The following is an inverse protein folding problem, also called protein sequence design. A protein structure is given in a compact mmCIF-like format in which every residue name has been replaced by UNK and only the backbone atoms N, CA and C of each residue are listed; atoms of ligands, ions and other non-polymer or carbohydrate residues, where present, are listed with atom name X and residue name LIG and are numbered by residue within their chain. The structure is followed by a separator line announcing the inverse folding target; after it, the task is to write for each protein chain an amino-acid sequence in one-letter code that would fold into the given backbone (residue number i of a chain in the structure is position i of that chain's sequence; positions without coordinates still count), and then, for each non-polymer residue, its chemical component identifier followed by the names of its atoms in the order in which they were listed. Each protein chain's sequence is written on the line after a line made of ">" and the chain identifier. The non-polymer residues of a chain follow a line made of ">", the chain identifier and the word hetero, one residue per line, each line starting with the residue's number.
data_IF_387153736548
#
_entry.id   IF_387153736548
#
_cell.length_a   1.000
_cell.length_b   1.000
_cell.length_c   1.000
_cell.angle_alpha   90.00
_cell.angle_beta   90.00
_cell.angle_gamma   90.00
#
_symmetry.space_group_name_H-M   'P 1'
#
loop_
_entity.id
_entity.type
_entity.pdbx_description
1 polymer ?
#
# COMPACT_ATOMS: atom_id res chain seq x y z
N UNK A 1 1.16 -21.42 24.41
CA UNK A 1 1.22 -20.46 23.81
C UNK A 1 0.11 -20.00 22.81
N UNK A 2 -0.61 -18.83 23.25
CA UNK A 2 -1.47 -18.48 22.08
C UNK A 2 -0.86 -17.81 20.96
N UNK A 3 -1.03 -18.12 19.99
CA UNK A 3 -0.89 -17.22 18.86
C UNK A 3 -1.23 -16.18 18.68
N UNK A 4 -0.94 -14.79 19.15
CA UNK A 4 -0.79 -13.45 19.30
C UNK A 4 -1.77 -13.56 17.50
N UNK A 5 -2.84 -13.06 18.01
CA UNK A 5 -3.20 -12.99 16.61
C UNK A 5 -2.73 -11.32 16.25
N UNK A 6 -2.01 -11.05 15.23
CA UNK A 6 -1.30 -9.65 14.38
C UNK A 6 -2.42 -9.08 14.77
N UNK A 7 -2.13 -8.04 15.55
CA UNK A 7 -3.40 -6.82 15.42
C UNK A 7 -3.24 -5.77 13.74
N UNK A 8 -4.21 -6.98 13.28
CA UNK A 8 -4.28 -6.03 11.88
C UNK A 8 -4.98 -4.55 12.54
N UNK A 9 -4.76 -3.47 11.84
CA UNK A 9 -6.40 -2.10 11.70
C UNK A 9 -7.29 -2.54 10.31
N UNK A 10 -8.48 -2.41 10.55
CA UNK A 10 -9.22 -2.69 9.47
C UNK A 10 -9.68 -1.61 8.74
N UNK A 11 -9.85 -1.42 7.49
CA UNK A 11 -10.49 -0.42 6.21
C UNK A 11 -11.51 0.38 7.52
N UNK A 12 -12.22 0.02 8.04
CA UNK A 12 -12.80 1.32 8.27
C UNK A 12 -12.52 1.89 9.77
N UNK A 13 -11.93 1.64 10.75
CA UNK A 13 -10.87 1.91 11.46
C UNK A 13 -9.46 2.66 11.20
N UNK A 14 -9.34 2.35 9.70
CA UNK A 14 -7.96 3.82 8.87
C UNK A 14 -9.14 4.93 8.85
N UNK A 15 -9.95 4.79 8.07
CA UNK A 15 -11.12 5.63 8.23
C UNK A 15 -11.62 6.80 8.93
N UNK A 16 -11.64 6.01 10.26
CA UNK A 16 -12.46 7.27 11.29
C UNK A 16 -11.20 7.28 11.82
N UNK A 17 -10.37 6.80 12.26
CA UNK A 17 -8.85 7.71 12.53
C UNK A 17 -8.38 9.04 11.78
N UNK A 18 -8.51 8.57 10.30
CA UNK A 18 -8.00 9.65 9.71
C UNK A 18 -8.81 10.91 9.26
N UNK A 19 -10.71 10.81 9.40
CA UNK A 19 -11.36 11.52 9.82
C UNK A 19 -10.98 12.37 11.05
N UNK A 20 -10.72 11.52 12.15
CA UNK A 20 -10.51 12.33 13.20
C UNK A 20 -9.18 13.08 13.54
N UNK A 21 -8.45 12.66 12.04
CA UNK A 21 -6.96 13.21 12.21
C UNK A 21 -6.87 14.54 11.81
N UNK A 22 -7.18 14.48 10.39
CA UNK A 22 -7.74 15.76 9.26
C UNK A 22 -8.83 15.75 8.42
N UNK A 23 -10.10 15.61 9.05
CA UNK A 23 -11.50 15.30 8.88
C UNK A 23 -11.86 14.86 7.31
N UNK A 24 -12.78 15.42 6.79
CA UNK A 24 -13.11 14.57 5.40
C UNK A 24 -12.34 14.39 4.16
N UNK A 25 -11.49 15.05 3.86
CA UNK A 25 -10.12 14.78 3.20
C UNK A 25 -8.97 14.36 3.63
N UNK A 26 -9.08 13.53 4.70
CA UNK A 26 -7.79 12.64 5.74
C UNK A 26 -6.24 12.17 4.69
N UNK A 27 -6.92 11.41 3.66
CA UNK A 27 -6.19 10.72 2.68
C UNK A 27 -4.68 11.41 2.46
N UNK A 28 -5.11 12.75 1.69
CA UNK A 28 -3.51 13.16 1.25
C UNK A 28 -2.57 13.38 2.59
N UNK A 29 -3.26 14.25 3.17
CA UNK A 29 -2.94 15.10 4.91
C UNK A 29 -2.00 13.48 5.63
N UNK A 30 -2.58 12.42 5.47
CA UNK A 30 -1.91 11.23 6.05
C UNK A 30 -1.28 10.69 5.59
N UNK A 31 -1.15 10.82 3.86
CA UNK A 31 -0.08 10.04 3.05
C UNK A 31 1.36 11.19 3.35
N UNK A 32 1.30 12.34 3.52
CA UNK A 32 1.60 13.02 3.82
C UNK A 32 2.78 12.98 4.74
N UNK A 33 2.11 12.81 6.14
CA UNK A 33 2.17 12.78 7.37
C UNK A 33 3.01 11.56 7.40
N UNK A 34 3.19 10.35 7.08
CA UNK A 34 3.03 9.10 7.32
C UNK A 34 4.05 9.04 6.12
N UNK A 35 4.43 9.54 5.34
CA UNK A 35 5.71 9.52 4.50
C UNK A 35 5.25 8.27 3.21
N UNK A 36 3.94 8.14 3.13
CA UNK A 36 3.93 6.77 2.05
C UNK A 36 3.01 7.46 0.77
N UNK A 37 3.14 6.00 -0.12
CA UNK A 37 2.25 7.02 -1.52
C UNK A 37 0.70 7.00 -1.25
N UNK A 38 -0.10 8.10 -1.60
CA UNK A 38 -1.58 8.23 -1.63
C UNK A 38 -2.02 6.67 -2.23
N UNK A 39 -1.87 5.92 -2.84
CA UNK A 39 -2.07 5.25 -3.18
C UNK A 39 -2.35 3.45 -2.69
N UNK A 40 -0.93 3.84 -2.02
CA UNK A 40 -1.10 2.72 -0.42
C UNK A 40 -2.56 2.95 -0.14
N UNK A 41 -2.92 4.02 0.74
CA UNK A 41 -3.89 4.30 1.35
C UNK A 41 -5.32 3.70 0.65
N UNK A 42 -5.26 4.03 -0.27
CA UNK A 42 -6.25 3.41 -1.06
C UNK A 42 -6.10 2.08 -1.64
N UNK A 43 -5.28 1.57 -1.39
CA UNK A 43 -5.01 0.41 -1.73
C UNK A 43 -5.95 -0.29 -0.32
N UNK A 44 -5.53 -0.11 0.82
CA UNK A 44 -6.03 -0.57 2.23
C UNK A 44 -7.51 -0.47 2.24
N UNK A 45 -7.82 0.34 1.58
CA UNK A 45 -9.45 1.01 1.83
C UNK A 45 -10.24 -0.01 0.52
N UNK A 46 -9.67 0.00 -0.67
CA UNK A 46 -10.51 -0.59 -1.96
C UNK A 46 -10.08 -2.50 -1.73
N UNK A 47 -9.04 -2.71 -1.28
CA UNK A 47 -8.25 -4.31 -1.45
C UNK A 47 -9.27 -4.97 -0.31
N UNK A 48 -9.46 -4.14 0.73
CA UNK A 48 -10.08 -4.56 2.45
C UNK A 48 -8.58 -5.82 2.68
N UNK A 49 -7.83 -4.92 2.63
CA UNK A 49 -6.17 -5.99 3.23
C UNK A 49 -6.39 -5.24 4.34
N UNK A 50 -5.62 -6.28 5.35
CA UNK A 50 -5.62 -5.85 6.37
C UNK A 50 -4.64 -4.73 6.37
N UNK A 51 -4.69 -3.68 7.25
CA UNK A 51 -3.74 -2.49 7.60
C UNK A 51 -2.22 -3.11 8.42
N UNK A 52 -1.11 -2.64 7.89
CA UNK A 52 0.18 -3.71 8.73
C UNK A 52 0.17 -2.91 9.90
N UNK A 53 0.83 -3.82 11.38
CA UNK A 53 0.25 -3.30 12.60
C UNK A 53 1.75 -2.26 13.25
N UNK A 54 2.81 -1.93 12.13
CA UNK A 54 3.34 -0.40 12.32
C UNK A 54 2.89 0.93 11.95
N UNK A 55 2.02 1.00 10.41
CA UNK A 55 1.01 1.26 10.55
C UNK A 55 -0.12 1.67 11.50
N UNK A 56 -0.76 0.55 11.69
CA UNK A 56 -1.67 0.66 13.41
C UNK A 56 -1.48 1.79 14.50
N UNK A 57 0.23 1.03 14.68
CA UNK A 57 0.49 1.75 15.84
C UNK A 57 0.99 3.25 15.48
N UNK A 58 1.38 3.60 14.94
CA UNK A 58 1.91 4.93 14.34
C UNK A 58 0.47 5.98 14.19
N UNK A 59 -0.47 5.51 13.71
CA UNK A 59 -2.12 5.97 13.72
C UNK A 59 -2.67 5.96 15.34
N UNK A 60 -2.82 5.41 16.01
CA UNK A 60 -2.77 5.50 17.28
C UNK A 60 -2.09 6.34 18.22
N UNK A 61 -0.85 6.19 18.17
CA UNK A 61 0.02 7.68 18.49
C UNK A 61 -0.32 8.81 18.13
N UNK A 62 -0.35 9.19 17.11
CA UNK A 62 -1.10 10.57 16.23
C UNK A 62 -2.31 10.78 16.80
N UNK A 63 -3.42 9.72 16.84
CA UNK A 63 -4.51 9.87 17.44
C UNK A 63 -4.85 9.85 19.34
N UNK A 64 -3.74 9.97 19.73
CA UNK A 64 -3.22 10.32 21.35
C UNK A 64 -2.89 11.30 21.17
N UNK A 65 -1.61 11.86 20.57
CA UNK A 65 -1.53 13.27 20.50
C UNK A 65 -2.47 14.21 20.32
N UNK A 66 -2.95 14.11 19.16
CA UNK A 66 -3.91 14.25 18.87
C UNK A 66 -5.36 15.11 20.04
N UNK A 67 -5.69 13.87 20.65
CA UNK A 67 -6.52 13.75 21.99
C UNK A 67 -5.78 14.85 23.21
N UNK A 68 -4.54 14.53 23.44
CA UNK A 68 -3.97 15.03 24.48
C UNK A 68 -3.90 16.72 24.22
N UNK A 69 -4.34 17.28 22.70
CA UNK A 69 -4.31 18.41 22.12
C UNK A 69 -2.75 19.31 21.89
N UNK A 70 -1.86 18.06 21.72
CA UNK A 70 -0.54 18.58 21.15
C UNK A 70 -0.69 18.39 20.08
N UNK A 71 0.32 19.26 19.30
CA UNK A 71 0.37 19.45 17.76
C UNK A 71 1.10 18.02 16.79
N UNK A 72 0.29 17.94 15.97
CA UNK A 72 0.53 16.71 15.34
C UNK A 72 2.24 17.20 14.34
N UNK A 73 3.08 15.89 14.81
CA UNK A 73 4.27 16.17 13.92
C UNK A 73 4.43 16.76 12.83
N UNK A 74 5.20 18.20 12.24
CA UNK A 74 5.62 18.26 10.96
C UNK A 74 6.69 17.39 10.15
N UNK A 75 6.09 16.86 9.50
CA UNK A 75 7.07 15.67 8.54
C UNK A 75 7.24 16.37 7.39
N UNK A 76 8.36 16.91 7.80
CA UNK A 76 9.38 17.56 6.62
C UNK A 76 9.92 16.78 5.66
N UNK A 77 9.45 17.12 4.64
CA UNK A 77 10.63 16.10 3.82
C UNK A 77 11.46 16.21 3.25
N UNK A 78 11.92 14.66 3.31
CA UNK A 78 13.54 14.48 3.57
C UNK A 78 14.35 15.35 2.88
N UNK A 79 15.18 16.06 3.38
CA UNK A 79 15.73 17.11 2.01
C UNK A 79 17.10 16.45 2.10
N UNK A 80 17.29 16.00 0.49
CA UNK A 80 18.11 15.59 -0.02
C UNK A 80 17.94 14.89 -1.15
N UNK A 81 18.93 14.32 -2.49
CA UNK A 81 18.59 13.38 -3.57
C UNK A 81 18.02 12.40 -3.06
N UNK A 82 17.12 12.33 -3.91
CA UNK A 82 16.57 10.38 -3.56
C UNK A 82 17.17 9.93 -4.20
N UNK A 83 18.33 8.87 -3.16
CA UNK A 83 18.62 7.23 -3.75
C UNK A 83 17.61 6.78 -4.48
N UNK A 84 17.91 6.13 -5.43
CA UNK A 84 16.46 5.17 -6.35
C UNK A 84 16.77 4.46 -5.22
N UNK A 85 15.64 3.44 -4.57
CA UNK A 85 15.79 2.24 -4.10
C UNK A 85 14.94 1.56 -4.73
N UNK A 86 14.31 1.47 -5.76
CA UNK A 86 13.57 0.50 -6.88
C UNK A 86 14.88 0.70 -7.41
N UNK A 87 15.09 -1.15 -7.96
CA UNK A 87 16.49 -1.49 -9.09
C UNK A 87 15.85 -0.99 -10.05
N UNK A 88 16.78 -0.35 -11.48
CA UNK A 88 15.81 -0.11 -12.38
C UNK A 88 14.91 -1.41 -13.51
N UNK A 89 13.73 -1.27 -13.83
CA UNK A 89 13.04 -2.21 -14.25
C UNK A 89 14.14 -2.89 -15.50
N UNK A 90 13.91 -4.11 -15.45
CA UNK A 90 14.83 -4.87 -16.21
C UNK A 90 13.51 -5.40 -16.57
N UNK A 91 13.11 -5.42 -18.05
CA UNK A 91 11.81 -5.65 -18.17
C UNK A 91 12.26 -7.48 -18.28
N UNK A 92 10.92 -8.12 -17.94
CA UNK A 92 11.46 -9.43 -18.04
C UNK A 92 11.57 -10.13 -19.11
N UNK A 93 12.68 -11.12 -19.36
CA UNK A 93 13.21 -11.75 -20.84
C UNK A 93 11.97 -12.98 -20.90
N UNK A 94 11.10 -12.70 -22.32
CA UNK A 94 10.17 -13.39 -22.51
C UNK A 94 10.24 -14.80 -22.05
N UNK A 95 9.44 -15.15 -21.42
CA UNK A 95 9.99 -16.69 -20.79
C UNK A 95 9.56 -18.08 -22.02
N UNK A 96 9.17 -17.63 -23.10
CA UNK A 96 9.41 -18.41 -24.29
C UNK A 96 9.91 -17.24 -25.28
N UNK A 97 10.49 -17.97 -26.48
CA UNK A 97 10.61 -17.68 -27.95
C UNK A 97 9.12 -17.54 -28.49
N UNK A 98 9.31 -16.07 -29.57
CA UNK A 98 8.11 -15.98 -30.50
C UNK A 98 7.45 -17.78 -31.28
N UNK A 99 8.87 -18.25 -31.44
CA UNK A 99 8.79 -19.77 -32.07
C UNK A 99 7.93 -20.66 -31.38
N UNK A 100 8.31 -20.99 -29.56
CA UNK A 100 7.40 -21.65 -28.91
C UNK A 100 6.05 -21.23 -28.55
N UNK A 101 5.56 -19.56 -29.03
CA UNK A 101 4.27 -18.89 -28.57
C UNK A 101 3.48 -19.09 -29.80
N UNK A 102 4.17 -19.47 -31.14
CA UNK A 102 3.53 -20.02 -32.37
C UNK A 102 2.82 -21.59 -32.55
N UNK A 103 3.79 -22.38 -31.67
CA UNK A 103 3.19 -23.70 -32.00
C UNK A 103 2.12 -23.97 -30.89
N UNK A 104 2.23 -23.42 -29.47
CA UNK A 104 1.41 -23.29 -28.69
C UNK A 104 -0.19 -22.84 -29.40
N UNK A 105 -0.01 -21.76 -30.16
CA UNK A 105 -1.32 -21.43 -30.74
C UNK A 105 -2.10 -22.10 -31.77
N UNK A 106 -0.83 -22.61 -32.41
CA UNK A 106 -1.19 -23.66 -33.56
C UNK A 106 -1.99 -25.12 -33.05
N UNK A 107 -0.86 -25.29 -31.86
CA UNK A 107 -1.76 -26.48 -31.06
C UNK A 107 -3.31 -26.34 -30.45
N UNK A 108 -2.94 -24.95 -29.69
CA UNK A 108 -4.54 -25.36 -29.49
C UNK A 108 -6.07 -24.59 -30.23
N UNK A 109 -5.21 -24.24 -31.43
CA UNK A 109 -6.58 -23.96 -32.57
C UNK A 109 -6.52 -25.38 -33.19
N UNK A 110 -5.65 -26.09 -33.21
CA UNK A 110 -6.04 -27.27 -33.69
C UNK A 110 -6.91 -28.61 -32.76
N UNK A 111 -6.91 -28.18 -31.59
CA UNK A 111 -7.93 -28.65 -30.68
C UNK A 111 -9.43 -28.19 -30.45
N UNK A 112 -9.52 -27.16 -30.78
CA UNK A 112 -10.63 -26.43 -30.79
C UNK A 112 -11.42 -26.51 -32.44
N UNK A 113 -10.95 -27.37 -33.09
CA UNK A 113 -11.55 -27.52 -34.53
C UNK A 113 -11.78 -29.24 -34.59
N UNK A 114 -11.68 -29.89 -33.69
CA UNK A 114 -11.96 -31.42 -33.02
C UNK A 114 -13.37 -31.42 -32.66
#
# INVERSE_FOLDING_TARGET
>A
MSKRVESFLSPADLEAKGEFLFGPQWRGPMSDLLGCDLSLIYRYMTVKVPVPKTFALALEALCGLKRAGEPLPDVAPAEGELTPIARPYKPAKPKRSPQELAERIKVRRAANKA
#
